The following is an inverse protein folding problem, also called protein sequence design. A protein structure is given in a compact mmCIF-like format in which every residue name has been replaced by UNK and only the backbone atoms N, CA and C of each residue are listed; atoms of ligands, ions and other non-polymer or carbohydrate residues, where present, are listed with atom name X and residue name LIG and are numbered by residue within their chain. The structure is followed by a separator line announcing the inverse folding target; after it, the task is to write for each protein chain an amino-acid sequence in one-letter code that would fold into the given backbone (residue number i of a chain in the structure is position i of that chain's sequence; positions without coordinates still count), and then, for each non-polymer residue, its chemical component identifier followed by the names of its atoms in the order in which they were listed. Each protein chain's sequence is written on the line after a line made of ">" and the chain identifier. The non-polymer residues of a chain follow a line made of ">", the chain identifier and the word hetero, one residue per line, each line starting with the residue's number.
data_IF_797300335170
#
_entry.id   IF_797300335170
#
_cell.length_a   1.000
_cell.length_b   1.000
_cell.length_c   1.000
_cell.angle_alpha   90.00
_cell.angle_beta   90.00
_cell.angle_gamma   90.00
#
_symmetry.space_group_name_H-M   'P 1'
#
loop_
_entity.id
_entity.type
_entity.pdbx_description
1 polymer ?
#
# COMPACT_ATOMS: atom_id res chain seq x y z
N UNK A 1 21.13 12.00 19.46
CA UNK A 1 20.39 11.48 19.09
C UNK A 1 19.98 10.55 17.90
N UNK A 2 19.47 9.37 18.60
CA UNK A 2 19.34 8.17 17.47
C UNK A 2 17.81 8.90 16.57
N UNK A 3 17.92 8.58 15.15
CA UNK A 3 17.15 9.09 14.16
C UNK A 3 16.36 8.08 14.52
N UNK A 4 14.64 8.56 15.08
CA UNK A 4 13.49 7.69 15.50
C UNK A 4 13.54 6.84 14.45
N UNK A 5 13.68 5.25 14.63
CA UNK A 5 13.42 4.11 13.57
C UNK A 5 12.42 5.10 12.76
N UNK A 6 12.57 5.15 11.52
CA UNK A 6 11.12 4.98 10.58
C UNK A 6 10.06 4.14 9.78
N UNK A 7 9.64 3.38 10.65
CA UNK A 7 8.67 2.16 10.62
C UNK A 7 7.81 2.08 9.04
N UNK A 8 7.40 2.05 8.50
CA UNK A 8 6.44 1.31 7.68
C UNK A 8 5.56 0.12 7.81
N UNK A 9 4.48 0.63 6.68
CA UNK A 9 3.46 -0.51 6.32
C UNK A 9 2.90 -0.46 4.78
N UNK A 10 2.91 -1.69 4.48
CA UNK A 10 2.71 -1.49 2.78
C UNK A 10 1.45 -3.08 2.66
N UNK A 11 0.55 -2.26 2.39
CA UNK A 11 -0.84 -3.08 1.76
C UNK A 11 -0.48 -3.24 0.26
N UNK A 12 -0.67 -4.10 -0.27
CA UNK A 12 -0.54 -4.97 -1.71
C UNK A 12 -0.78 -5.52 -2.38
N UNK A 13 -1.43 -6.19 -3.83
CA UNK A 13 -1.93 -7.23 -4.15
C UNK A 13 -1.03 -8.53 -3.87
N UNK A 14 -1.61 -9.52 -3.93
CA UNK A 14 -1.06 -11.00 -4.05
C UNK A 14 -0.64 -11.20 -5.29
N UNK A 15 -1.39 -10.81 -6.23
CA UNK A 15 -0.81 -11.15 -8.04
C UNK A 15 0.81 -10.86 -8.26
N UNK A 16 1.63 -12.15 -8.65
CA UNK A 16 3.01 -11.96 -8.92
C UNK A 16 3.82 -11.03 -9.30
N UNK A 17 3.18 -10.58 -10.54
CA UNK A 17 3.06 -9.98 -11.47
C UNK A 17 3.22 -8.57 -10.71
N UNK A 18 2.91 -8.01 -9.53
CA UNK A 18 3.10 -6.37 -9.61
C UNK A 18 3.43 -6.94 -8.21
N UNK A 19 3.48 -7.43 -7.10
CA UNK A 19 4.01 -7.57 -5.59
C UNK A 19 5.39 -6.56 -5.73
N UNK A 20 5.73 -7.26 -6.56
CA UNK A 20 7.95 -7.11 -6.00
C UNK A 20 7.89 -5.55 -6.87
N UNK A 21 7.24 -5.07 -7.94
CA UNK A 21 7.16 -3.94 -8.36
C UNK A 21 6.53 -2.83 -7.05
N UNK A 22 5.09 -3.19 -6.42
CA UNK A 22 5.01 -2.09 -5.26
C UNK A 22 6.00 -2.21 -4.49
N UNK A 23 6.44 -3.14 -3.60
CA UNK A 23 7.48 -3.29 -2.81
C UNK A 23 9.11 -2.34 -2.97
N UNK A 24 9.13 -2.71 -3.94
CA UNK A 24 10.56 -1.26 -4.96
C UNK A 24 9.95 -0.22 -4.41
N UNK A 25 8.61 0.27 -5.68
CA UNK A 25 8.40 1.57 -5.19
C UNK A 25 8.11 2.34 -3.33
N UNK A 26 7.64 1.46 -3.16
CA UNK A 26 7.73 1.69 -1.63
C UNK A 26 8.68 2.00 -0.86
N UNK A 27 9.71 1.11 -1.06
CA UNK A 27 11.02 1.75 -0.24
C UNK A 27 11.56 2.23 -0.95
N UNK A 28 11.51 2.61 -2.39
CA UNK A 28 11.90 4.24 -2.94
C UNK A 28 11.16 5.39 -2.75
N UNK A 29 10.36 5.41 -2.27
CA UNK A 29 9.30 6.94 -1.57
C UNK A 29 9.53 6.88 -0.14
N UNK A 30 9.93 6.15 0.10
CA UNK A 30 10.19 5.84 2.03
C UNK A 30 11.50 6.19 2.05
N UNK A 31 12.39 5.17 1.37
CA UNK A 31 14.02 4.80 2.30
C UNK A 31 14.13 4.09 3.23
N UNK A 32 13.21 3.12 3.18
CA UNK A 32 12.93 1.82 4.11
C UNK A 32 13.84 0.50 3.68
N UNK A 33 14.30 -0.27 4.37
CA UNK A 33 14.70 -1.29 4.05
C UNK A 33 13.53 -2.69 4.24
N UNK A 34 13.74 -3.67 3.60
CA UNK A 34 12.19 -4.61 3.94
C UNK A 34 11.67 -5.09 5.14
N UNK A 35 13.05 -5.53 6.24
CA UNK A 35 13.30 -5.47 7.41
C UNK A 35 12.41 -4.15 8.72
N UNK A 36 12.34 -2.77 7.86
CA UNK A 36 11.72 -1.63 8.47
C UNK A 36 10.08 -1.62 7.95
N UNK A 37 9.55 -2.25 7.73
CA UNK A 37 7.87 -2.30 7.32
C UNK A 37 6.74 -4.04 7.68
N UNK A 38 5.63 -4.12 7.66
CA UNK A 38 5.08 -4.80 7.32
C UNK A 38 4.23 -4.75 6.35
N UNK A 39 4.21 -6.30 5.63
CA UNK A 39 3.61 -6.42 4.44
C UNK A 39 2.11 -7.01 4.83
N UNK A 40 0.87 -6.35 3.98
CA UNK A 40 -0.53 -7.17 3.64
C UNK A 40 -0.62 -7.46 2.34
N UNK A 41 -0.49 -8.63 1.99
CA UNK A 41 -0.54 -8.96 0.59
C UNK A 41 -2.03 -10.04 0.46
N UNK A 42 -2.72 -9.34 -0.40
CA UNK A 42 -4.31 -9.89 -0.07
C UNK A 42 -4.95 -9.73 -1.95
N UNK A 43 -5.61 -10.31 -1.95
CA UNK A 43 -6.30 -10.07 -3.78
C UNK A 43 -6.85 -8.56 -3.85
N UNK A 44 -6.58 -8.30 -5.25
CA UNK A 44 -7.45 -6.40 -5.49
C UNK A 44 -6.65 -6.00 -3.94
N UNK A 45 -5.72 -6.25 -3.35
CA UNK A 45 -4.57 -4.82 -2.74
C UNK A 45 -5.48 -4.36 -1.85
N UNK A 46 -4.88 -2.86 -1.81
CA UNK A 46 -5.98 -2.00 -0.55
C UNK A 46 -7.48 -2.27 -0.59
N UNK A 47 -7.73 -2.11 -2.27
CA UNK A 47 -9.35 -2.00 -2.08
C UNK A 47 -10.11 -3.33 -1.87
N UNK A 48 -9.24 -4.49 -2.05
CA UNK A 48 -9.72 -5.53 -1.38
C UNK A 48 -10.07 -6.13 0.02
N UNK A 49 -9.18 -4.76 0.63
CA UNK A 49 -9.18 -5.60 2.43
C UNK A 49 -9.62 -4.44 3.03
N UNK A 50 -11.16 -5.03 3.69
CA UNK A 50 -12.16 -4.29 4.44
C UNK A 50 -11.56 -3.89 5.58
N UNK A 51 -11.29 -4.88 6.58
CA UNK A 51 -9.96 -4.59 7.41
C UNK A 51 -9.22 -4.75 7.49
N UNK A 52 -8.11 -4.18 7.75
CA UNK A 52 -6.89 -3.64 8.05
C UNK A 52 -6.00 -3.90 9.29
N UNK A 53 -6.28 -5.15 9.65
CA UNK A 53 -5.43 -5.11 11.20
C UNK A 53 -4.32 -5.77 11.27
N UNK A 54 -3.06 -5.90 9.99
CA UNK A 54 -2.18 -5.77 9.86
C UNK A 54 -1.17 -4.41 10.48
N UNK A 55 -2.28 -3.30 9.68
CA UNK A 55 -2.23 -2.13 10.11
C UNK A 55 -2.75 -1.83 11.24
N UNK A 56 -3.44 -2.27 11.95
CA UNK A 56 -3.91 -1.32 13.07
C UNK A 56 -2.59 -2.10 13.90
N UNK A 57 -2.05 -3.30 13.95
CA UNK A 57 -1.23 -3.19 14.52
C UNK A 57 0.31 -2.59 14.57
N UNK A 58 0.31 -2.58 13.00
CA UNK A 58 1.59 -1.67 12.53
C UNK A 58 1.67 -0.56 13.34
N UNK A 59 0.67 0.17 13.06
CA UNK A 59 0.56 2.01 13.41
C UNK A 59 0.45 1.66 15.13
N UNK A 60 -0.36 1.26 15.75
CA UNK A 60 -0.61 1.50 17.08
C UNK A 60 0.33 0.53 18.06
N UNK A 61 0.89 -0.99 17.70
CA UNK A 61 1.93 -1.02 18.24
C UNK A 61 3.01 -1.40 17.75
N UNK A 62 3.40 -1.44 16.42
CA UNK A 62 4.75 -1.63 15.82
C UNK A 62 5.27 -0.04 15.51
N UNK A 63 4.44 1.19 15.99
CA UNK A 63 5.23 2.85 15.57
C UNK A 63 5.21 2.91 14.15
N UNK A 64 4.77 2.36 12.93
CA UNK A 64 4.58 2.66 11.77
C UNK A 64 4.00 4.06 11.09
N UNK A 65 4.71 4.41 10.53
CA UNK A 65 4.16 5.76 10.49
C UNK A 65 4.37 6.28 9.09
N UNK A 66 5.17 5.68 8.09
CA UNK A 66 4.77 5.38 6.46
C UNK A 66 4.14 4.46 6.11
N UNK A 67 2.72 4.74 5.84
CA UNK A 67 1.88 3.77 5.44
C UNK A 67 1.45 4.30 3.77
N UNK A 68 1.50 2.48 3.18
CA UNK A 68 2.01 2.16 1.78
C UNK A 68 0.62 1.81 1.14
N UNK A 69 -0.19 2.37 0.29
CA UNK A 69 -1.79 1.87 -0.07
C UNK A 69 -1.14 1.46 -1.70
N UNK A 70 -1.30 -0.20 -2.05
CA UNK A 70 -1.22 -0.35 -2.97
C UNK A 70 -2.24 -0.87 -3.80
N UNK A 71 -2.65 -1.04 -5.42
CA UNK A 71 -3.38 -1.85 -6.08
C UNK A 71 -2.68 -2.07 -7.66
N UNK A 72 -3.18 -2.93 -8.55
CA UNK A 72 -2.48 -3.27 -9.40
C UNK A 72 -3.80 -3.02 -11.12
N UNK A 73 -3.36 -2.85 -12.11
CA UNK A 73 -4.36 -2.66 -12.98
C UNK A 73 -3.94 -4.17 -13.53
N UNK A 74 -4.26 -3.94 -15.05
CA UNK A 74 -4.04 -5.13 -15.95
C UNK A 74 -4.62 -6.72 -15.72
N UNK A 75 -6.01 -6.74 -15.38
CA UNK A 75 -7.08 -7.92 -14.90
C UNK A 75 -6.37 -7.90 -13.86
N UNK A 76 -7.05 -8.01 -12.48
CA UNK A 76 -6.43 -8.00 -10.87
C UNK A 76 -7.71 -9.60 -10.61
N UNK A 77 -6.98 -10.18 -10.59
CA UNK A 77 -8.09 -11.19 -9.97
C UNK A 77 -8.93 -11.45 -8.84
N UNK A 78 -8.76 -10.61 -8.15
CA UNK A 78 -9.53 -10.03 -7.31
C UNK A 78 -10.38 -8.91 -7.71
N UNK A 79 -10.54 -8.32 -8.71
CA UNK A 79 -10.97 -7.56 -9.35
C UNK A 79 -11.81 -7.71 -10.82
N UNK A 80 -11.96 -8.70 -10.85
CA UNK A 80 -11.75 -9.19 -12.50
C UNK A 80 -12.96 -8.69 -13.82
N UNK A 81 -14.23 -7.41 -12.91
CA UNK A 81 -14.95 -6.89 -14.02
C UNK A 81 -14.25 -5.22 -14.24
N UNK A 82 -13.47 -4.94 -13.68
CA UNK A 82 -12.69 -3.44 -13.23
C UNK A 82 -11.69 -3.33 -14.02
N UNK A 83 -12.11 -2.05 -14.64
CA UNK A 83 -11.06 -1.55 -15.78
C UNK A 83 -9.44 -1.21 -15.07
N UNK A 84 -8.82 -0.56 -15.54
CA UNK A 84 -7.43 -0.01 -14.72
C UNK A 84 -7.71 1.64 -14.10
N UNK A 85 -8.65 2.55 -14.45
CA UNK A 85 -9.19 3.36 -14.12
C UNK A 85 -9.82 3.33 -13.24
N UNK A 86 -10.86 2.33 -12.85
CA UNK A 86 -12.30 2.14 -12.18
C UNK A 86 -11.08 1.30 -11.04
N UNK A 87 -10.00 0.62 -11.20
CA UNK A 87 -9.73 0.40 -9.99
C UNK A 87 -8.68 1.40 -9.09
N UNK A 88 -7.82 2.34 -9.70
CA UNK A 88 -7.19 3.41 -9.30
C UNK A 88 -8.31 4.49 -8.74
N UNK A 89 -9.58 4.16 -8.99
CA UNK A 89 -10.57 5.18 -8.25
C UNK A 89 -11.05 4.67 -7.08
N UNK A 90 -11.21 3.17 -7.14
CA UNK A 90 -10.95 2.45 -5.82
C UNK A 90 -10.34 2.49 -4.84
N UNK A 91 -8.67 2.46 -5.45
CA UNK A 91 -7.75 2.90 -4.46
C UNK A 91 -7.96 3.90 -3.73
N UNK A 92 -8.08 5.06 -4.52
CA UNK A 92 -8.32 6.47 -3.88
C UNK A 92 -9.13 6.60 -2.67
N UNK A 93 -10.43 5.78 -2.89
CA UNK A 93 -11.26 5.87 -2.36
C UNK A 93 -11.17 4.98 -1.04
N UNK A 94 -10.15 4.28 -0.65
CA UNK A 94 -9.82 3.39 -0.01
C UNK A 94 -8.83 4.05 0.83
N UNK A 95 -7.71 4.90 0.38
CA UNK A 95 -6.67 5.13 0.73
C UNK A 95 -7.45 6.50 1.53
N UNK A 96 -8.55 7.24 1.50
CA UNK A 96 -9.27 8.21 2.10
C UNK A 96 -10.17 7.81 3.23
N UNK A 97 -10.52 6.41 3.42
CA UNK A 97 -10.62 6.07 4.55
C UNK A 97 -9.44 5.93 5.75
N UNK A 98 -8.35 4.61 4.88
CA UNK A 98 -7.43 4.74 5.64
C UNK A 98 -7.13 6.08 6.22
N UNK A 99 -6.62 7.39 5.71
CA UNK A 99 -6.25 8.23 6.44
C UNK A 99 -6.98 8.99 7.36
N UNK A 100 -7.80 8.13 7.06
CA UNK A 100 -9.22 8.72 8.87
C UNK A 100 -8.84 8.26 9.86
N UNK A 101 -8.47 6.14 9.46
CA UNK A 101 -8.10 5.58 10.83
C UNK A 101 -6.94 5.95 10.87
N UNK A 102 -5.64 6.44 10.64
CA UNK A 102 -4.09 6.79 10.79
C UNK A 102 -3.74 7.91 10.72
N UNK A 103 -4.49 8.97 11.36
CA UNK A 103 -4.13 10.57 10.71
C UNK A 103 -3.10 10.81 11.12
N UNK A 104 -2.04 9.95 12.27
CA UNK A 104 -0.54 10.79 12.51
C UNK A 104 0.46 10.26 11.51
N UNK A 105 -0.08 9.18 10.63
CA UNK A 105 0.81 9.06 9.44
C UNK A 105 0.85 9.64 8.25
N UNK A 106 2.31 9.29 7.33
CA UNK A 106 2.55 10.16 6.37
C UNK A 106 2.11 8.82 5.07
N UNK A 107 0.99 8.73 4.34
CA UNK A 107 0.38 7.69 3.42
C UNK A 107 0.70 8.31 2.23
N UNK A 108 1.30 7.15 1.13
CA UNK A 108 1.66 6.76 0.23
C UNK A 108 0.72 5.99 -1.05
N UNK A 109 0.46 6.45 -1.98
CA UNK A 109 -0.14 5.59 -3.04
C UNK A 109 0.86 4.68 -4.02
N UNK A 110 0.52 3.71 -4.56
CA UNK A 110 1.26 3.14 -5.12
C UNK A 110 0.27 2.14 -6.23
N UNK A 111 0.35 2.19 -7.50
CA UNK A 111 -0.06 1.87 -8.22
C UNK A 111 0.70 1.27 -9.33
N UNK A 112 0.43 -0.02 -9.85
CA UNK A 112 1.20 -0.65 -10.69
C UNK A 112 -0.05 -1.09 -11.65
N UNK A 113 1.22 -1.36 -13.16
CA UNK A 113 0.40 -1.79 -14.41
C UNK A 113 1.92 -2.38 -15.26
N UNK A 114 1.32 -3.14 -16.51
CA UNK A 114 2.84 -3.87 -17.30
C UNK A 114 3.24 -2.55 -17.64
N UNK A 115 3.09 -1.54 -17.70
CA UNK A 115 3.69 -0.47 -18.57
C UNK A 115 4.93 0.11 -17.26
N UNK A 116 4.49 -0.07 -15.70
CA UNK A 116 4.98 0.79 -14.79
C UNK A 116 4.47 0.80 -13.35
N UNK A 117 5.04 1.11 -12.63
CA UNK A 117 4.51 1.89 -11.40
C UNK A 117 4.82 3.09 -11.08
N UNK A 118 3.51 3.38 -10.61
CA UNK A 118 3.62 5.12 -10.03
C UNK A 118 3.63 4.86 -8.13
N UNK A 119 3.98 5.72 -8.29
CA UNK A 119 3.59 6.20 -6.34
C UNK A 119 4.06 7.79 -5.92
N UNK A 120 3.09 8.07 -5.47
CA UNK A 120 3.18 9.47 -4.85
C UNK A 120 2.64 9.36 -3.20
N UNK A 121 3.44 10.71 -2.43
CA UNK A 121 2.40 10.84 -0.65
C UNK A 121 1.22 11.90 -0.96
N UNK A 122 0.63 11.47 -0.26
CA UNK A 122 -1.17 11.85 -0.45
C UNK A 122 -1.35 12.33 0.63
#
# INVERSE_FOLDING_TARGET
>A
MEQGKRLGFLTLCADRRFHKKAEEKFQELTGLEPEEYWIEAAAGGTPGIETAKTADYAYGHGGARLMGWAAHGDNCGGFPSVTTEEMEEKLLKAIEKRKKQYPQARHFRIFSTEQGTKGEEI
#
